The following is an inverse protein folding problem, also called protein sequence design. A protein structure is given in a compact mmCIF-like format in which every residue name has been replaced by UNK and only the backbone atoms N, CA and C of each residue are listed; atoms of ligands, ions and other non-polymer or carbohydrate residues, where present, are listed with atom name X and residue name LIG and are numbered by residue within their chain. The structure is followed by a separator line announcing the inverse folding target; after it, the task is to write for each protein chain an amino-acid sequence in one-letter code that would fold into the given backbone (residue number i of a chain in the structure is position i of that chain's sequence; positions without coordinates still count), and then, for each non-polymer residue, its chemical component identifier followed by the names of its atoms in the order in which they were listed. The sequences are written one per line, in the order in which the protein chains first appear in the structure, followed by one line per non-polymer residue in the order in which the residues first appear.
data_IF_965372080187
#
_entry.id   IF_965372080187
#
_cell.length_a   1.000
_cell.length_b   1.000
_cell.length_c   1.000
_cell.angle_alpha   90.00
_cell.angle_beta   90.00
_cell.angle_gamma   90.00
#
_symmetry.space_group_name_H-M   'P 1'
#
loop_
_entity.id
_entity.type
_entity.pdbx_description
1 polymer ?
#
# COMPACT_ATOMS: atom_id res chain seq x y z
N UNK A 1 -11.26 -12.54 -11.17
CA UNK A 1 -9.28 -12.57 -11.16
C UNK A 1 -9.03 -10.89 -11.15
N UNK A 2 -9.48 -9.99 -12.06
CA UNK A 2 -9.24 -8.72 -12.10
C UNK A 2 -9.29 -8.19 -10.57
N UNK A 3 -10.68 -8.16 -10.26
CA UNK A 3 -11.22 -7.77 -9.09
C UNK A 3 -10.31 -7.83 -7.76
N UNK A 4 -9.83 -9.27 -7.25
CA UNK A 4 -8.82 -9.47 -6.24
C UNK A 4 -7.40 -8.89 -6.24
N UNK A 5 -7.23 -8.81 -7.80
CA UNK A 5 -5.52 -8.36 -8.41
C UNK A 5 -5.74 -6.62 -8.11
N UNK A 6 -7.05 -6.00 -8.06
CA UNK A 6 -7.23 -4.63 -7.98
C UNK A 6 -6.96 -4.39 -5.98
N UNK A 7 -8.23 -5.56 -5.94
CA UNK A 7 -8.26 -5.25 -4.02
C UNK A 7 -6.78 -5.51 -3.29
N UNK A 8 -5.78 -6.71 -4.18
CA UNK A 8 -4.51 -6.69 -3.36
C UNK A 8 -3.64 -5.44 -3.93
N UNK A 9 -3.57 -4.96 -4.44
CA UNK A 9 -2.53 -4.02 -5.14
C UNK A 9 -2.64 -2.37 -4.29
N UNK A 10 -3.84 -2.04 -4.35
CA UNK A 10 -4.77 -0.64 -4.40
C UNK A 10 -5.41 -1.05 -3.02
N UNK A 11 -6.14 -1.69 -2.40
CA UNK A 11 -7.16 -2.02 -1.77
C UNK A 11 -8.80 -1.08 -2.23
N UNK A 12 -8.33 -1.15 -3.72
CA UNK A 12 -9.64 -0.79 -4.64
C UNK A 12 -10.38 -1.24 -5.12
N UNK A 13 -11.59 -0.43 -5.82
CA UNK A 13 -12.63 -1.21 -6.42
C UNK A 13 -12.22 -0.51 -7.99
N UNK A 14 -12.20 -1.51 -8.86
CA UNK A 14 -11.93 -1.89 -10.10
C UNK A 14 -13.10 -1.08 -10.93
N UNK A 15 -14.27 -1.03 -10.52
CA UNK A 15 -15.68 -0.17 -11.42
C UNK A 15 -15.06 1.29 -11.31
N UNK A 16 -14.52 1.67 -10.57
CA UNK A 16 -14.32 3.31 -9.97
C UNK A 16 -12.95 4.11 -10.79
N UNK A 17 -11.60 3.24 -10.67
CA UNK A 17 -10.74 3.32 -10.92
C UNK A 17 -10.09 3.41 -12.29
N UNK A 18 -9.53 4.70 -12.09
CA UNK A 18 -8.67 4.48 -13.65
C UNK A 18 -7.66 4.04 -14.18
N UNK A 19 -8.00 2.94 -15.09
CA UNK A 19 -7.28 1.87 -15.99
C UNK A 19 -5.61 2.67 -16.16
N UNK A 20 -5.73 3.70 -17.03
CA UNK A 20 -4.87 4.63 -17.49
C UNK A 20 -3.71 4.92 -16.53
N UNK A 21 -4.12 5.21 -15.18
CA UNK A 21 -3.98 5.58 -13.85
C UNK A 21 -2.99 4.57 -12.81
N UNK A 22 -3.83 3.31 -13.39
CA UNK A 22 -3.48 2.35 -12.09
C UNK A 22 -2.94 1.21 -13.01
N UNK A 23 -3.14 0.87 -14.34
CA UNK A 23 -2.30 0.14 -14.97
C UNK A 23 -1.83 0.67 -16.10
N UNK A 24 -1.05 1.68 -16.23
CA UNK A 24 -0.30 2.23 -17.50
C UNK A 24 0.06 1.32 -18.63
N UNK A 25 0.57 0.21 -18.21
CA UNK A 25 1.28 -0.84 -18.92
C UNK A 25 0.32 -1.81 -19.51
N UNK A 26 -0.89 -1.67 -19.44
CA UNK A 26 -1.76 -2.68 -19.78
C UNK A 26 -2.50 -1.33 -20.74
N UNK A 27 -2.64 -0.43 -20.49
CA UNK A 27 -3.25 1.12 -21.23
C UNK A 27 -2.64 0.98 -22.41
N UNK A 28 -1.40 0.93 -22.32
CA UNK A 28 -0.30 1.61 -23.47
C UNK A 28 -0.43 0.93 -24.61
N UNK A 29 -0.15 -0.80 -24.13
CA UNK A 29 -0.11 -2.13 -24.80
C UNK A 29 -1.93 -2.23 -25.36
N UNK A 30 -2.45 -2.15 -24.87
CA UNK A 30 -3.66 -1.94 -25.43
C UNK A 30 -4.04 -1.09 -26.46
N UNK A 31 -3.52 0.20 -26.27
CA UNK A 31 -4.01 1.41 -27.45
C UNK A 31 -2.42 1.25 -28.29
N UNK A 32 -1.52 0.77 -28.02
CA UNK A 32 -0.81 0.42 -29.45
C UNK A 32 -0.80 -1.13 -30.17
N UNK A 33 -1.77 -2.43 -30.02
CA UNK A 33 -1.79 -3.39 -30.16
C UNK A 33 -3.32 -3.78 -30.70
N UNK A 34 -4.00 -2.64 -29.95
CA UNK A 34 -5.25 -2.98 -30.28
C UNK A 34 -6.01 -4.43 -29.28
N UNK A 35 -5.14 -5.40 -28.63
CA UNK A 35 -5.40 -6.39 -28.42
C UNK A 35 -4.49 -6.85 -27.17
N UNK A 36 -4.73 -7.12 -25.60
CA UNK A 36 -3.48 -7.35 -24.93
C UNK A 36 -3.09 -9.15 -25.62
N UNK A 37 -3.99 -9.72 -25.92
CA UNK A 37 -3.46 -10.96 -26.33
C UNK A 37 -2.02 -11.19 -27.25
N UNK A 38 -2.82 -9.73 -28.46
CA UNK A 38 -1.67 -9.70 -29.73
C UNK A 38 -0.57 -9.32 -29.31
N UNK A 39 -0.95 -8.27 -28.21
CA UNK A 39 0.71 -7.25 -27.27
C UNK A 39 1.65 -8.86 -27.02
N UNK A 40 0.87 -9.24 -26.03
CA UNK A 40 1.87 -10.88 -25.52
C UNK A 40 2.66 -11.35 -26.83
N UNK A 41 1.96 -11.98 -27.64
CA UNK A 41 2.39 -12.38 -28.70
C UNK A 41 3.42 -11.86 -29.54
N UNK A 42 3.68 -10.63 -29.90
CA UNK A 42 4.08 -9.78 -30.64
C UNK A 42 5.72 -9.57 -29.67
N UNK A 43 5.32 -9.22 -28.42
CA UNK A 43 6.67 -9.28 -27.28
C UNK A 43 6.99 -10.74 -27.27
N UNK A 44 6.61 -11.65 -27.09
CA UNK A 44 6.90 -12.78 -26.74
C UNK A 44 8.01 -12.97 -28.20
N UNK A 45 7.12 -12.94 -29.49
CA UNK A 45 7.98 -13.18 -30.51
C UNK A 45 9.34 -12.15 -31.34
N UNK A 46 8.83 -10.43 -30.52
CA UNK A 46 10.63 -10.01 -30.38
C UNK A 46 11.80 -10.41 -29.45
N UNK A 47 11.38 -10.88 -27.74
CA UNK A 47 12.16 -11.52 -26.91
C UNK A 47 12.96 -12.66 -27.63
N UNK A 48 12.51 -13.92 -28.72
CA UNK A 48 12.59 -14.78 -28.93
C UNK A 48 13.32 -14.18 -30.09
N UNK A 49 13.42 -13.48 -31.14
CA UNK A 49 14.40 -12.38 -32.28
C UNK A 49 15.50 -12.20 -30.96
N UNK A 50 15.48 -11.48 -30.46
CA UNK A 50 16.84 -10.49 -29.73
C UNK A 50 17.35 -11.47 -29.24
N UNK A 51 17.54 -12.67 -29.21
CA UNK A 51 18.43 -14.15 -28.79
C UNK A 51 18.50 -13.65 -27.03
N UNK A 52 17.26 -13.47 -26.47
CA UNK A 52 17.10 -12.81 -24.97
C UNK A 52 17.38 -14.35 -24.34
N UNK A 53 18.48 -14.30 -23.49
CA UNK A 53 18.81 -15.43 -22.64
C UNK A 53 17.89 -15.42 -21.11
N UNK A 54 18.13 -16.04 -20.52
CA UNK A 54 17.11 -15.84 -18.91
C UNK A 54 17.24 -14.68 -17.95
N UNK A 55 17.73 -13.61 -18.81
CA UNK A 55 17.79 -11.90 -17.67
C UNK A 55 16.21 -11.48 -17.12
N UNK A 56 16.43 -11.72 -15.96
CA UNK A 56 15.35 -10.70 -15.10
C UNK A 56 14.41 -10.11 -15.32
N UNK A 57 14.01 -9.96 -16.69
CA UNK A 57 12.78 -8.95 -16.89
C UNK A 57 11.48 -9.22 -16.71
N UNK A 58 11.16 -10.21 -15.83
CA UNK A 58 10.11 -10.60 -15.27
C UNK A 58 8.79 -9.99 -15.44
N UNK A 59 8.43 -8.58 -15.74
CA UNK A 59 7.64 -7.78 -16.01
C UNK A 59 6.47 -8.13 -16.61
N UNK A 60 5.42 -8.25 -15.34
CA UNK A 60 4.48 -8.69 -16.03
C UNK A 60 3.86 -7.41 -16.66
N UNK A 61 2.80 -7.46 -17.78
CA UNK A 61 1.59 -5.90 -17.68
C UNK A 61 1.19 -5.61 -16.16
N UNK A 62 0.71 -6.43 -15.25
CA UNK A 62 0.19 -5.82 -14.37
C UNK A 62 1.60 -5.68 -13.48
N UNK A 63 2.19 -5.59 -13.31
CA UNK A 63 3.56 -4.80 -12.24
C UNK A 63 5.23 -5.49 -12.60
N UNK A 64 5.89 -4.48 -12.28
CA UNK A 64 7.42 -4.90 -12.12
C UNK A 64 7.87 -6.65 -12.22
N UNK A 65 8.60 -6.46 -12.82
CA UNK A 65 9.29 -7.82 -12.57
C UNK A 65 10.28 -8.30 -11.39
N UNK A 66 10.17 -9.56 -10.67
CA UNK A 66 11.66 -9.44 -9.39
C UNK A 66 10.67 -11.02 -8.75
N UNK A 67 11.95 -11.24 -7.78
CA UNK A 67 11.42 -12.33 -6.86
C UNK A 67 10.89 -10.94 -5.81
N UNK A 68 9.60 -11.19 -4.77
CA UNK A 68 8.97 -10.47 -4.15
C UNK A 68 10.23 -10.39 -2.87
N UNK A 69 10.61 -9.34 -2.36
CA UNK A 69 11.73 -9.36 -1.59
C UNK A 69 11.79 -8.40 -0.39
N UNK A 70 12.56 -8.17 0.98
CA UNK A 70 12.27 -7.47 1.73
C UNK A 70 13.05 -7.84 2.56
N UNK A 71 14.14 -7.00 3.54
CA UNK A 71 14.93 -6.66 4.13
C UNK A 71 14.46 -7.52 5.42
N UNK A 72 15.97 -8.54 5.97
CA UNK A 72 15.82 -9.25 7.30
C UNK A 72 14.85 -8.63 8.43
N UNK A 73 15.06 -7.75 8.92
CA UNK A 73 14.47 -6.86 10.05
C UNK A 73 13.41 -6.06 9.57
N UNK A 74 12.40 -6.49 8.35
CA UNK A 74 11.36 -5.64 7.81
C UNK A 74 12.02 -4.30 6.79
N UNK A 75 10.68 -3.85 5.84
CA UNK A 75 10.75 -2.64 5.34
C UNK A 75 10.93 -1.16 5.94
N UNK A 76 11.18 -1.18 7.43
CA UNK A 76 11.84 -0.38 8.46
C UNK A 76 13.58 -0.08 8.09
N UNK A 77 14.17 -1.18 7.97
CA UNK A 77 15.30 -1.14 7.92
C UNK A 77 15.73 -0.12 6.75
N UNK A 78 14.88 0.18 5.59
CA UNK A 78 15.39 0.94 4.72
C UNK A 78 14.89 2.66 4.99
N UNK A 79 14.23 2.54 5.89
CA UNK A 79 14.03 4.23 5.97
C UNK A 79 14.86 4.26 7.39
N UNK A 80 14.99 3.86 8.25
CA UNK A 80 16.08 3.82 9.40
C UNK A 80 17.51 4.36 8.37
N UNK A 81 17.85 3.43 7.52
CA UNK A 81 19.12 3.86 6.93
C UNK A 81 18.94 5.05 6.40
N UNK A 82 18.00 5.63 5.76
CA UNK A 82 17.64 6.48 5.22
C UNK A 82 17.81 8.03 5.91
N UNK A 83 17.32 7.61 7.18
CA UNK A 83 17.59 9.12 8.63
C UNK A 83 18.55 8.69 8.99
N UNK A 84 19.11 7.59 9.12
CA UNK A 84 20.80 7.88 9.59
C UNK A 84 21.68 8.74 8.54
N UNK A 85 21.42 8.57 7.13
CA UNK A 85 21.90 9.05 5.74
C UNK A 85 21.35 10.66 5.89
N UNK A 86 20.42 10.66 6.63
CA UNK A 86 20.25 12.03 6.23
C UNK A 86 20.31 12.77 7.75
N UNK A 87 20.94 12.37 9.22
CA UNK A 87 21.11 12.96 10.15
C UNK A 87 21.10 14.39 10.40
N UNK A 88 20.79 15.15 11.21
CA UNK A 88 20.70 17.21 11.43
C UNK A 88 19.79 17.38 10.60
N UNK A 89 19.13 17.10 9.61
CA UNK A 89 17.96 17.47 7.95
C UNK A 89 16.98 17.18 8.46
N UNK A 90 16.66 15.94 9.48
CA UNK A 90 15.11 15.88 9.34
C UNK A 90 14.61 16.50 10.34
N UNK A 91 13.44 17.14 10.22
CA UNK A 91 12.35 17.51 11.66
C UNK A 91 11.25 17.00 12.07
N UNK A 92 11.59 15.87 12.58
CA UNK A 92 9.91 14.94 13.38
C UNK A 92 9.21 15.84 13.90
N UNK A 93 8.13 15.70 14.26
CA UNK A 93 7.06 16.42 14.84
C UNK A 93 7.19 17.72 15.02
N UNK A 94 6.99 18.18 13.30
CA UNK A 94 6.89 19.69 12.80
C UNK A 94 6.08 19.62 11.50
N UNK A 95 4.46 19.71 11.76
CA UNK A 95 3.37 19.37 11.21
C UNK A 95 3.57 21.17 10.31
N UNK A 96 3.26 20.90 9.20
CA UNK A 96 2.36 21.85 8.00
C UNK A 96 1.77 22.32 8.21
N UNK A 97 1.36 23.67 8.43
CA UNK A 97 -0.03 24.21 9.01
C UNK A 97 -0.63 25.01 7.66
N UNK A 98 0.97 25.41 6.85
CA UNK A 98 0.13 26.35 5.67
C UNK A 98 1.41 26.75 4.70
N UNK A 99 1.00 26.63 3.31
CA UNK A 99 2.30 27.32 2.18
C UNK A 99 1.42 28.75 1.80
N UNK A 100 2.56 29.61 2.05
CA UNK A 100 2.04 30.97 0.82
C UNK A 100 3.37 31.11 0.12
N UNK A 101 2.69 32.49 -0.67
CA UNK A 101 4.08 33.06 -1.07
C UNK A 101 4.69 34.61 -0.48
N UNK A 102 5.74 34.99 -0.48
CA UNK A 102 5.77 36.32 0.19
C UNK A 102 5.92 37.40 -1.08
N UNK A 103 6.13 38.80 -0.77
CA UNK A 103 5.85 39.91 -1.79
C UNK A 103 6.93 39.38 -3.60
N UNK A 104 7.80 38.57 -3.05
CA UNK A 104 9.31 38.05 -4.04
C UNK A 104 8.60 36.65 -4.40
N UNK A 105 7.45 36.45 -4.34
CA UNK A 105 7.32 35.12 -4.96
C UNK A 105 7.98 33.83 -4.52
N UNK A 106 8.22 33.80 -3.69
CA UNK A 106 9.11 32.69 -2.48
C UNK A 106 8.55 32.17 -1.55
N UNK A 107 8.38 30.62 -1.83
CA UNK A 107 7.44 29.70 -0.90
C UNK A 107 7.77 29.76 0.85
N UNK A 108 6.67 30.00 1.61
CA UNK A 108 6.44 30.39 2.49
C UNK A 108 5.85 29.56 3.61
N UNK A 109 6.77 28.48 3.94
CA UNK A 109 6.06 27.39 5.12
C UNK A 109 6.00 27.90 6.60
N UNK A 110 4.29 27.65 6.64
CA UNK A 110 4.09 27.38 8.39
C UNK A 110 3.99 26.75 8.99
N UNK A 111 4.49 26.47 10.33
CA UNK A 111 4.65 25.44 10.87
C UNK A 111 4.40 25.12 12.62
N UNK A 112 3.33 24.33 12.42
CA UNK A 112 3.05 24.21 14.16
C UNK A 112 3.97 23.55 14.70
N UNK A 113 4.31 24.39 16.05
CA UNK A 113 5.50 24.45 17.24
C UNK A 113 4.82 23.26 18.14
N UNK A 114 5.78 22.54 18.76
CA UNK A 114 5.33 21.64 19.93
C UNK A 114 5.37 23.01 21.16
N UNK A 115 4.11 23.14 21.95
CA UNK A 115 3.52 23.93 22.79
C UNK A 115 2.98 25.01 22.40
N UNK A 116 2.77 25.13 21.24
CA UNK A 116 1.66 26.26 20.40
C UNK A 116 2.60 27.74 19.57
N UNK A 117 1.93 28.08 19.56
CA UNK A 117 2.25 29.03 18.05
C UNK A 117 2.61 28.73 16.81
N UNK A 118 3.58 29.56 15.98
CA UNK A 118 3.82 28.72 14.86
C UNK A 118 5.26 29.20 13.74
N UNK A 119 6.06 28.70 13.62
CA UNK A 119 7.51 29.02 12.98
C UNK A 119 7.21 28.91 11.51
N UNK A 120 6.93 30.30 10.95
CA UNK A 120 7.11 30.64 9.36
C UNK A 120 8.51 30.90 9.13
N UNK A 121 9.00 29.98 7.92
CA UNK A 121 10.21 30.19 7.20
C UNK A 121 10.12 30.19 5.69
N UNK A 122 11.02 31.19 5.02
CA UNK A 122 10.62 31.14 3.65
C UNK A 122 11.76 30.11 3.01
N UNK A 123 11.54 29.58 1.75
CA UNK A 123 12.73 28.73 0.84
C UNK A 123 12.39 29.10 -0.41
N UNK A 124 13.95 28.62 -1.21
CA UNK A 124 14.00 28.87 -2.92
C UNK A 124 12.82 28.37 -3.65
N UNK A 125 12.68 26.97 -2.77
CA UNK A 125 11.91 25.32 -3.24
C UNK A 125 11.97 24.79 -2.80
N UNK A 126 9.98 24.19 -2.77
CA UNK A 126 9.61 23.03 -2.12
C UNK A 126 9.11 22.08 -2.90
N UNK A 127 9.55 21.14 -2.33
CA UNK A 127 9.10 19.77 -2.45
C UNK A 127 7.79 18.96 -1.51
N UNK A 128 6.43 18.82 -1.93
CA UNK A 128 5.59 18.49 -1.71
C UNK A 128 5.53 16.49 -1.94
N UNK A 129 5.81 15.61 -0.45
CA UNK A 129 5.71 14.59 -0.51
C UNK A 129 4.61 14.46 0.68
N UNK A 130 3.38 15.46 0.77
CA UNK A 130 2.35 14.86 1.52
C UNK A 130 1.11 14.06 1.02
N UNK A 131 0.68 13.15 1.56
CA UNK A 131 -0.82 13.04 1.20
C UNK A 131 -1.66 13.92 0.60
N UNK A 132 -2.61 14.13 -0.46
CA UNK A 132 -3.52 14.73 -0.63
C UNK A 132 -4.12 15.75 0.02
N UNK A 133 -5.01 15.41 1.21
CA UNK A 133 -6.02 15.68 2.14
C UNK A 133 -4.86 16.88 3.24
N UNK A 134 -3.80 16.46 3.60
CA UNK A 134 -2.59 17.08 4.11
C UNK A 134 -2.44 18.54 3.38
N UNK A 135 -1.88 17.95 1.93
CA UNK A 135 -1.83 19.02 1.01
C UNK A 135 -2.82 19.63 1.14
N UNK A 136 -4.13 19.83 0.36
CA UNK A 136 -5.22 20.55 0.43
C UNK A 136 -5.26 21.56 1.59
N UNK A 137 -4.79 20.90 2.80
CA UNK A 137 -5.56 21.77 3.90
C UNK A 137 -4.20 22.65 4.36
N UNK A 138 -2.87 22.02 3.93
CA UNK A 138 -1.69 22.98 3.78
C UNK A 138 -2.15 24.44 3.19
N UNK A 139 -2.92 23.90 1.80
CA UNK A 139 -3.20 25.20 0.68
C UNK A 139 -4.62 26.14 1.32
N UNK A 140 -5.45 25.47 1.89
CA UNK A 140 -6.92 25.98 2.14
C UNK A 140 -7.04 27.53 1.70
N UNK A 141 -5.83 28.38 2.86
CA UNK A 141 -5.79 29.87 2.89
C UNK A 141 -5.45 30.35 1.57
N UNK A 142 -3.99 29.69 0.75
CA UNK A 142 -3.43 30.13 0.10
C UNK A 142 -4.00 30.22 -1.60
N UNK A 143 -4.42 28.71 -1.68
CA UNK A 143 -5.26 28.57 -3.00
C UNK A 143 -6.01 27.18 -2.64
N UNK A 144 -7.46 28.29 -2.41
CA UNK A 144 -8.50 27.35 -2.37
C UNK A 144 -9.16 26.24 -3.67
N UNK A 145 -8.55 26.57 -4.57
CA UNK A 145 -8.81 25.68 -6.08
C UNK A 145 -7.73 24.65 -5.89
N UNK A 146 -6.77 24.87 -5.75
CA UNK A 146 -5.69 24.23 -6.24
C UNK A 146 -6.02 22.89 -4.60
N UNK A 147 -6.46 23.62 -3.37
CA UNK A 147 -7.31 22.10 -2.26
C UNK A 147 -8.30 21.82 -2.52
N UNK A 148 -9.49 22.28 -3.42
CA UNK A 148 -10.59 21.44 -3.38
C UNK A 148 -10.05 20.39 -4.46
N UNK A 149 -9.02 20.67 -5.31
CA UNK A 149 -8.85 19.52 -6.26
C UNK A 149 -7.89 18.36 -5.86
N UNK A 150 -6.73 18.61 -4.71
CA UNK A 150 -6.45 17.56 -3.78
C UNK A 150 -7.10 16.75 -3.27
N UNK A 151 -8.82 17.85 -2.62
CA UNK A 151 -9.74 17.01 -1.66
C UNK A 151 -10.27 15.77 -2.54
N UNK A 152 -10.49 15.94 -3.42
CA UNK A 152 -10.94 15.08 -4.70
C UNK A 152 -10.11 13.85 -4.98
N UNK A 153 -8.98 13.50 -4.62
CA UNK A 153 -8.31 12.49 -4.69
C UNK A 153 -8.31 11.57 -3.69
N UNK A 154 -9.37 10.30 -4.20
CA UNK A 154 -9.96 9.52 -2.64
C UNK A 154 -8.96 8.48 -2.43
N UNK A 155 -8.96 8.05 -0.73
CA UNK A 155 -8.16 7.29 0.33
C UNK A 155 -9.33 6.07 0.24
N UNK A 156 -8.19 5.08 0.49
CA UNK A 156 -8.69 3.78 0.83
C UNK A 156 -8.46 3.52 1.92
N UNK A 157 -9.55 3.22 2.94
CA UNK A 157 -9.54 3.47 4.48
C UNK A 157 -9.25 1.79 4.79
N UNK A 158 -7.94 1.40 5.22
CA UNK A 158 -7.49 0.15 5.29
C UNK A 158 -6.18 -0.14 6.91
N UNK A 159 -7.11 -1.15 7.19
CA UNK A 159 -6.70 -1.72 8.88
C UNK A 159 -5.54 -2.80 8.81
N UNK A 160 -4.45 -3.39 8.97
CA UNK A 160 -3.62 -4.49 8.89
C UNK A 160 -3.85 -4.86 10.56
N UNK A 161 -4.13 -6.47 10.25
CA UNK A 161 -4.60 -6.90 11.52
C UNK A 161 -3.61 -8.34 11.47
N UNK A 162 -2.25 -8.39 12.76
CA UNK A 162 -1.39 -9.40 12.31
C UNK A 162 -1.92 -10.57 13.49
N UNK A 163 -1.90 -11.86 13.32
CA UNK A 163 -1.96 -13.01 14.09
C UNK A 163 -1.22 -13.90 13.80
N UNK A 164 -0.57 -14.10 15.39
CA UNK A 164 0.39 -15.44 15.62
C UNK A 164 0.02 -16.35 16.03
N UNK A 165 0.41 -17.45 15.70
CA UNK A 165 -0.25 -18.79 16.00
C UNK A 165 1.20 -20.19 15.68
N UNK A 166 1.05 -20.70 17.23
CA UNK A 166 1.59 -21.73 17.16
C UNK A 166 1.28 -23.95 17.46
N UNK A 167 2.23 -24.52 17.30
CA UNK A 167 1.85 -25.62 17.50
C UNK A 167 1.06 -26.45 16.72
N UNK A 168 -0.23 -26.78 16.48
CA UNK A 168 -0.78 -27.80 15.77
C UNK A 168 -1.72 -26.74 14.83
N UNK A 169 -1.88 -25.96 15.19
CA UNK A 169 -2.95 -24.91 14.45
C UNK A 169 -1.63 -24.05 13.33
N UNK A 170 -0.70 -23.54 13.34
CA UNK A 170 0.12 -23.23 13.07
C UNK A 170 0.46 -24.45 11.79
N UNK A 171 0.52 -25.90 11.91
CA UNK A 171 1.02 -26.90 11.31
C UNK A 171 0.16 -27.65 10.46
N UNK A 172 -0.75 -27.16 10.47
CA UNK A 172 -2.25 -27.50 9.51
C UNK A 172 -2.96 -26.36 8.54
N UNK A 173 -1.70 -25.31 8.70
CA UNK A 173 -1.95 -24.44 7.47
C UNK A 173 -1.64 -24.20 6.25
N UNK A 174 -2.05 -24.04 5.57
CA UNK A 174 -1.78 -24.34 3.94
C UNK A 174 -0.48 -23.52 3.78
N UNK A 175 0.80 -23.83 2.89
CA UNK A 175 1.93 -23.00 2.04
C UNK A 175 1.35 -22.17 0.95
N UNK A 176 2.37 -21.25 1.26
CA UNK A 176 1.94 -19.93 0.03
C UNK A 176 2.27 -18.69 0.60
N UNK A 177 1.79 -17.66 -0.50
CA UNK A 177 1.95 -16.34 0.04
C UNK A 177 0.69 -16.02 0.77
N UNK A 178 -0.19 -16.62 0.70
CA UNK A 178 -1.82 -16.31 1.26
C UNK A 178 -3.06 -16.29 0.03
N UNK A 179 -3.53 -15.31 0.47
CA UNK A 179 -5.14 -15.29 -0.46
C UNK A 179 -5.86 -13.79 -0.77
N UNK A 180 -6.45 -13.36 -1.69
CA UNK A 180 -7.07 -12.24 -1.76
C UNK A 180 -8.61 -13.12 -2.26
N UNK A 181 -9.61 -12.03 -1.57
CA UNK A 181 -10.84 -11.96 -1.92
C UNK A 181 -11.53 -11.40 -2.61
N UNK A 182 -12.45 -12.59 -3.96
CA UNK A 182 -13.08 -11.61 -4.58
C UNK A 182 -14.18 -10.48 -3.92
N UNK A 183 -14.55 -9.65 -4.81
CA UNK A 183 -15.74 -9.26 -3.82
C UNK A 183 -16.82 -9.58 -3.99
N UNK A 184 -17.22 -10.62 -4.67
CA UNK A 184 -18.80 -10.88 -5.05
C UNK A 184 -18.51 -12.23 -4.01
N UNK A 185 -17.43 -12.62 -3.31
CA UNK A 185 -17.48 -13.71 -1.74
C UNK A 185 -18.25 -12.55 -0.63
N UNK A 186 -18.70 -11.82 -0.92
CA UNK A 186 -18.86 -10.61 0.10
C UNK A 186 -18.41 -11.15 2.03
N UNK A 187 -16.99 -11.70 1.72
CA UNK A 187 -16.54 -11.17 2.98
C UNK A 187 -16.09 -9.80 3.32
N UNK A 188 -15.59 -9.85 4.85
CA UNK A 188 -15.33 -8.63 5.71
C UNK A 188 -13.75 -8.30 5.26
N UNK A 189 -12.84 -9.16 4.68
CA UNK A 189 -11.37 -8.61 4.66
C UNK A 189 -11.06 -8.93 3.36
N UNK A 190 -10.24 -7.96 2.66
CA UNK A 190 -9.50 -8.39 1.38
C UNK A 190 -8.64 -9.74 1.03
N UNK A 191 -8.09 -10.14 2.09
CA UNK A 191 -7.32 -11.17 2.16
C UNK A 191 -6.48 -11.42 3.48
N UNK A 192 -5.74 -12.37 3.49
CA UNK A 192 -3.85 -12.75 4.51
C UNK A 192 -3.23 -12.91 3.78
N UNK A 193 -1.93 -12.43 4.19
CA UNK A 193 -1.14 -12.84 3.81
C UNK A 193 0.07 -13.60 4.92
N UNK A 194 0.47 -15.05 4.60
CA UNK A 194 0.68 -15.72 5.62
C UNK A 194 2.48 -15.56 5.92
N UNK A 195 2.65 -14.57 6.19
CA UNK A 195 3.88 -13.62 6.23
C UNK A 195 5.20 -14.54 6.85
N UNK A 196 4.93 -15.47 7.49
CA UNK A 196 6.09 -16.38 7.84
C UNK A 196 6.22 -17.56 7.41
N UNK A 197 5.53 -17.71 5.92
CA UNK A 197 5.45 -18.82 4.66
C UNK A 197 6.28 -17.68 3.44
N UNK A 198 6.00 -16.32 3.44
CA UNK A 198 6.62 -15.54 2.49
C UNK A 198 8.00 -15.67 2.62
N UNK A 199 8.49 -15.18 4.41
CA UNK A 199 10.03 -14.51 4.95
C UNK A 199 9.96 -15.21 6.22
N UNK A 200 10.59 -16.49 6.38
CA UNK A 200 11.23 -16.89 7.60
C UNK A 200 11.53 -16.01 8.83
N UNK A 201 12.02 -15.06 8.76
CA UNK A 201 12.40 -14.34 9.90
C UNK A 201 11.06 -13.23 10.21
N UNK A 202 9.83 -13.87 10.14
CA UNK A 202 8.94 -12.85 10.41
C UNK A 202 8.24 -13.46 11.89
N UNK A 203 8.26 -14.77 12.05
CA UNK A 203 8.01 -15.13 13.37
C UNK A 203 8.63 -16.46 13.96
N UNK A 204 9.17 -16.53 15.19
CA UNK A 204 9.54 -17.72 15.49
C UNK A 204 9.51 -18.76 14.97
N UNK A 205 10.75 -19.40 15.15
CA UNK A 205 10.50 -21.16 14.61
C UNK A 205 9.52 -21.78 15.18
N UNK A 206 8.87 -22.32 14.39
CA UNK A 206 7.72 -23.55 14.58
C UNK A 206 6.24 -22.76 14.55
N UNK A 207 6.62 -21.20 14.52
CA UNK A 207 4.96 -20.15 14.38
C UNK A 207 4.97 -20.15 13.25
N UNK A 208 3.51 -19.37 12.98
CA UNK A 208 2.98 -18.50 12.24
C UNK A 208 2.81 -17.31 12.12
N UNK A 209 2.38 -16.09 11.25
CA UNK A 209 2.14 -14.98 11.21
C UNK A 209 1.30 -14.60 10.32
N UNK A 210 0.01 -14.51 10.29
CA UNK A 210 -0.86 -13.90 9.07
C UNK A 210 -0.77 -12.43 9.24
N UNK A 211 -1.03 -11.75 8.05
CA UNK A 211 -1.10 -10.13 8.35
C UNK A 211 -2.83 -9.77 7.05
N UNK A 212 -3.70 -10.15 8.07
CA UNK A 212 -4.82 -9.55 7.13
C UNK A 212 -5.36 -8.44 6.87
N UNK A 213 -5.98 -8.18 5.89
CA UNK A 213 -6.18 -6.63 5.29
C UNK A 213 -7.33 -6.12 5.42
N UNK A 214 -8.07 -5.22 6.24
CA UNK A 214 -9.86 -5.16 6.60
C UNK A 214 -9.98 -3.74 5.41
N UNK A 215 -11.20 -3.42 5.33
CA UNK A 215 -11.32 -2.13 4.74
C UNK A 215 -11.53 -2.76 3.03
N UNK A 216 -10.66 -0.94 2.68
CA UNK A 216 -10.27 -0.76 1.43
C UNK A 216 -11.63 0.02 0.42
N UNK A 217 -11.65 -0.01 -0.54
CA UNK A 217 -12.46 1.52 -1.14
C UNK A 217 -14.57 1.03 -0.68
N UNK A 218 -14.42 -0.42 -1.01
CA UNK A 218 -15.74 -0.81 -1.27
C UNK A 218 -16.42 -1.00 0.59
N UNK A 219 -15.77 -0.95 1.77
CA UNK A 219 -15.99 -1.45 3.05
C UNK A 219 -15.00 -0.20 3.87
N UNK A 220 -14.92 0.64 3.73
CA UNK A 220 -13.10 1.86 4.84
C UNK A 220 -14.40 1.65 6.04
N UNK A 221 -15.54 1.51 6.07
CA UNK A 221 -16.10 1.48 7.84
C UNK A 221 -15.27 0.62 8.59
N UNK A 222 -15.16 -0.92 7.85
CA UNK A 222 -14.58 -1.97 8.61
C UNK A 222 -12.68 -1.64 8.89
N UNK A 223 -12.30 -0.68 8.40
CA UNK A 223 -11.25 -0.71 8.97
C UNK A 223 -10.73 0.09 10.13
N UNK A 224 -12.23 1.04 10.29
CA UNK A 224 -12.58 2.10 11.57
C UNK A 224 -13.10 1.62 12.80
N UNK A 225 -13.13 0.09 12.91
CA UNK A 225 -13.61 -0.36 13.93
C UNK A 225 -12.53 -0.58 15.11
N UNK A 226 -12.56 -0.79 16.41
CA UNK A 226 -11.83 -0.79 17.20
C UNK A 226 -11.17 -2.00 17.23
N UNK A 227 -10.12 -1.98 17.90
CA UNK A 227 -9.28 -2.95 17.73
C UNK A 227 -9.48 -4.36 18.05
N UNK A 228 -10.10 -4.72 19.36
CA UNK A 228 -11.32 -5.95 19.31
C UNK A 228 -11.66 -6.48 18.44
N UNK A 229 -12.52 -5.50 17.53
CA UNK A 229 -13.95 -5.48 16.96
C UNK A 229 -13.19 -5.94 15.64
N UNK A 230 -11.60 -5.73 15.16
CA UNK A 230 -11.14 -6.18 13.84
C UNK A 230 -10.52 -7.35 14.26
N UNK A 231 -10.06 -7.89 15.33
CA UNK A 231 -9.13 -8.86 15.92
C UNK A 231 -10.62 -9.98 15.69
N UNK A 232 -11.50 -9.91 16.34
CA UNK A 232 -12.75 -10.92 16.16
C UNK A 232 -12.81 -10.97 14.90
N UNK A 233 -13.99 -10.21 14.66
CA UNK A 233 -13.85 -9.78 12.53
C UNK A 233 -12.49 -10.88 11.85
N UNK A 234 -11.27 -10.37 11.97
CA UNK A 234 -10.70 -11.34 11.54
C UNK A 234 -10.13 -13.14 11.69
N UNK A 235 -10.34 -13.36 13.01
CA UNK A 235 -10.58 -14.24 13.26
C UNK A 235 -11.83 -15.59 12.86
N UNK A 236 -12.97 -14.83 12.79
CA UNK A 236 -13.86 -15.36 12.16
C UNK A 236 -13.65 -15.73 11.22
N UNK A 237 -13.02 -14.50 9.87
CA UNK A 237 -13.02 -15.03 8.63
C UNK A 237 -11.93 -15.91 8.64
N UNK A 238 -10.86 -16.12 9.24
CA UNK A 238 -9.76 -16.76 8.94
C UNK A 238 -10.26 -18.70 9.38
N UNK A 239 -11.39 -18.38 10.59
CA UNK A 239 -11.84 -19.78 11.33
C UNK A 239 -12.55 -20.00 9.47
N UNK A 240 -13.58 -19.44 8.97
CA UNK A 240 -14.15 -19.75 7.72
C UNK A 240 -13.28 -20.19 6.52
N UNK A 241 -12.31 -19.17 6.25
CA UNK A 241 -11.54 -19.42 5.04
C UNK A 241 -10.80 -20.62 5.32
N UNK A 242 -10.15 -20.45 5.93
CA UNK A 242 -8.88 -21.48 6.48
C UNK A 242 -8.75 -22.63 7.26
N UNK A 243 -9.88 -22.52 8.21
CA UNK A 243 -10.16 -23.60 9.34
C UNK A 243 -9.47 -23.02 10.65
N UNK A 244 -9.25 -22.13 10.53
CA UNK A 244 -8.11 -21.32 11.94
C UNK A 244 -9.06 -21.21 12.89
N UNK A 245 -9.13 -22.03 14.02
CA UNK A 245 -10.29 -21.75 15.13
C UNK A 245 -9.33 -21.52 16.34
N UNK A 246 -7.95 -21.80 16.40
CA UNK A 246 -7.29 -21.40 17.44
C UNK A 246 -7.26 -20.17 17.91
N UNK A 247 -6.83 -19.97 19.34
CA UNK A 247 -6.61 -18.78 19.76
C UNK A 247 -5.08 -18.25 19.32
N UNK A 248 -5.12 -16.63 18.98
CA UNK A 248 -4.10 -16.54 18.80
C UNK A 248 -3.03 -15.81 19.84
N UNK A 249 -1.78 -16.33 20.01
CA UNK A 249 -0.75 -15.95 20.69
C UNK A 249 -0.28 -14.55 21.03
N UNK A 250 -0.40 -13.73 19.83
CA UNK A 250 -0.19 -12.27 19.11
C UNK A 250 -1.18 -11.53 18.33
N UNK A 251 -1.38 -10.63 18.55
CA UNK A 251 -2.42 -9.72 18.19
C UNK A 251 -1.65 -8.41 18.09
#
# INVERSE_FOLDING_TARGET
MLDPMVSGVFAGNPEVMSLRSSFPRIHELEQRYGSLVKAMVALGMEKRRVGGGRTSDRAGPAGPGGVLTSFTGGMQELVDALGKHLDGKVRLSTPLAGIEKNEAGKPVLAFDLQGGGRLRRDFDQVILALPAPAAAAAFSASDPTLAAQLERIPYSAVSVVHLGYEGAAAATLPEGFGFLIPSRERRRILGALFASSIFEHRAPAGERLFTAIVGGARHPELALLSRDSLVELVQGELAELVGLTATPLFV
#
